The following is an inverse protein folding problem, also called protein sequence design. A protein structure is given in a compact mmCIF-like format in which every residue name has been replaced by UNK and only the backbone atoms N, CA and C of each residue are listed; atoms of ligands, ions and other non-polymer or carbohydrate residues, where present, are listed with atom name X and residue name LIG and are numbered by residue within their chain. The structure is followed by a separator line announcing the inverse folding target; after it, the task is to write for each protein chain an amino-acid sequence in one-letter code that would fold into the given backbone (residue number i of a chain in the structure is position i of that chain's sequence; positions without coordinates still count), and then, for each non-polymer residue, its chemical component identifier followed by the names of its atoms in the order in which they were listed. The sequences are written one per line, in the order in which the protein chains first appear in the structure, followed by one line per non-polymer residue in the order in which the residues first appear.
data_IF_207360573938
#
_entry.id   IF_207360573938
#
_cell.length_a   1.000
_cell.length_b   1.000
_cell.length_c   1.000
_cell.angle_alpha   90.00
_cell.angle_beta   90.00
_cell.angle_gamma   90.00
#
_symmetry.space_group_name_H-M   'P 1'
#
loop_
_entity.id
_entity.type
_entity.pdbx_description
1 polymer ?
#
# COMPACT_ATOMS: atom_id res chain seq x y z
N UNK A 1 13.91 -14.80 25.24
CA UNK A 1 12.61 -14.97 24.45
C UNK A 1 12.52 -13.70 24.03
N UNK A 2 12.38 -12.95 25.32
CA UNK A 2 11.67 -11.74 25.03
C UNK A 2 12.32 -10.42 24.24
N UNK A 3 13.61 -10.26 24.37
CA UNK A 3 14.46 -9.86 23.64
C UNK A 3 14.78 -9.96 21.96
N UNK A 4 13.89 -11.03 21.53
CA UNK A 4 13.81 -11.67 20.51
C UNK A 4 12.67 -10.51 19.45
N UNK A 5 11.88 -10.95 20.44
CA UNK A 5 10.17 -10.39 20.07
C UNK A 5 10.42 -8.87 19.63
N UNK A 6 10.79 -8.13 20.54
CA UNK A 6 11.46 -6.78 20.33
C UNK A 6 12.17 -6.52 19.38
N UNK A 7 13.24 -7.28 18.92
CA UNK A 7 13.93 -6.88 17.90
C UNK A 7 13.18 -6.74 16.62
N UNK A 8 12.29 -8.42 16.87
CA UNK A 8 11.70 -8.71 15.63
C UNK A 8 10.52 -7.58 15.62
N UNK A 9 10.08 -7.21 16.21
CA UNK A 9 9.19 -6.03 16.08
C UNK A 9 9.37 -4.60 15.59
N UNK A 10 10.43 -4.02 16.03
CA UNK A 10 11.38 -3.12 15.61
C UNK A 10 11.72 -3.33 13.96
N UNK A 11 12.13 -4.30 13.74
CA UNK A 11 12.76 -4.51 12.19
C UNK A 11 11.16 -4.25 11.13
N UNK A 12 10.26 -5.20 11.81
CA UNK A 12 8.95 -4.91 10.97
C UNK A 12 8.53 -3.48 10.72
N UNK A 13 8.13 -3.31 11.89
CA UNK A 13 7.93 -1.63 11.79
C UNK A 13 9.01 -0.48 11.22
N UNK A 14 10.32 -1.05 11.28
CA UNK A 14 11.28 -0.14 10.16
C UNK A 14 10.69 -0.48 8.69
N UNK A 15 10.93 -1.91 8.52
CA UNK A 15 10.35 -2.34 7.16
C UNK A 15 9.02 -1.77 6.64
N UNK A 16 7.99 -1.84 7.76
CA UNK A 16 6.58 -1.48 7.02
C UNK A 16 7.04 0.35 6.98
N UNK A 17 7.58 0.79 7.70
CA UNK A 17 7.68 2.51 7.38
C UNK A 17 8.41 2.51 6.41
N UNK A 18 9.53 2.06 5.85
CA UNK A 18 9.95 2.06 4.51
C UNK A 18 9.18 1.96 3.62
N UNK A 19 8.19 0.76 3.69
CA UNK A 19 7.24 -0.02 2.79
C UNK A 19 5.70 1.15 2.76
N UNK A 20 5.76 2.17 3.42
CA UNK A 20 4.15 2.99 3.13
C UNK A 20 5.18 3.81 2.51
N UNK A 21 6.50 4.17 2.02
CA UNK A 21 6.84 5.55 1.23
C UNK A 21 7.05 4.63 -0.28
N UNK A 22 8.08 2.96 0.36
CA UNK A 22 8.90 2.24 -1.22
C UNK A 22 7.05 1.87 -1.54
N UNK A 23 6.65 2.14 -2.57
CA UNK A 23 5.39 1.73 -3.17
C UNK A 23 5.35 -0.14 -3.26
N UNK A 24 6.42 -1.06 -3.15
CA UNK A 24 6.44 -2.43 -3.24
C UNK A 24 5.75 -3.29 -1.65
N UNK A 25 5.36 -2.69 -1.30
CA UNK A 25 5.28 -3.03 0.43
C UNK A 25 3.89 -2.36 0.72
N UNK A 26 2.82 -3.47 1.33
CA UNK A 26 1.77 -2.96 2.20
C UNK A 26 2.47 -2.44 3.91
N UNK A 27 3.01 -1.14 4.03
CA UNK A 27 3.56 -0.36 5.04
C UNK A 27 2.78 -0.16 5.91
N UNK A 28 1.59 -0.26 6.06
CA UNK A 28 0.80 -0.21 6.95
C UNK A 28 -0.13 -1.43 7.83
N UNK A 29 0.19 -1.90 6.79
CA UNK A 29 -0.31 -3.91 7.06
C UNK A 29 0.37 -4.44 7.82
N UNK A 30 1.81 -4.29 7.41
CA UNK A 30 3.11 -4.74 7.87
C UNK A 30 3.03 -4.04 9.75
N UNK A 31 2.79 -3.46 9.56
CA UNK A 31 2.92 -2.30 11.13
C UNK A 31 2.16 -3.02 11.87
N UNK A 32 0.80 -2.91 11.33
CA UNK A 32 -0.45 -3.56 11.97
C UNK A 32 0.14 -5.17 12.28
N UNK A 33 0.47 -6.23 11.28
CA UNK A 33 0.94 -6.78 11.83
C UNK A 33 1.93 -7.40 12.69
N UNK A 34 2.83 -6.25 12.86
CA UNK A 34 4.09 -6.46 13.84
C UNK A 34 3.35 -6.55 15.05
N UNK A 35 2.21 -5.43 15.31
CA UNK A 35 1.80 -4.88 16.66
C UNK A 35 0.83 -6.38 17.06
N UNK A 36 0.19 -6.69 16.14
CA UNK A 36 -0.69 -7.67 16.87
C UNK A 36 0.08 -9.08 17.05
N UNK A 37 1.48 -9.17 16.56
CA UNK A 37 2.50 -10.74 16.50
C UNK A 37 2.98 -10.14 18.18
N UNK A 38 3.47 -8.51 17.88
CA UNK A 38 3.88 -8.31 18.85
C UNK A 38 3.53 -8.51 20.65
N UNK A 39 2.11 -8.20 20.48
CA UNK A 39 1.26 -8.83 22.02
C UNK A 39 0.88 -10.29 21.75
N UNK A 40 0.68 -10.78 20.63
CA UNK A 40 0.14 -12.18 21.00
C UNK A 40 1.16 -13.28 21.81
N UNK A 41 2.90 -12.69 21.52
CA UNK A 41 3.90 -13.18 22.20
C UNK A 41 4.48 -12.39 23.26
N UNK A 42 4.36 -11.64 23.39
CA UNK A 42 4.84 -10.46 24.80
C UNK A 42 3.83 -10.72 25.85
N UNK A 43 2.37 -10.90 25.47
CA UNK A 43 1.52 -10.54 26.68
C UNK A 43 1.14 -9.37 27.00
N UNK A 44 -0.47 -9.54 27.49
CA UNK A 44 -0.73 -7.65 28.06
C UNK A 44 0.31 -7.13 29.29
N UNK A 45 1.30 -7.98 29.66
CA UNK A 45 2.41 -6.71 30.70
C UNK A 45 3.27 -5.94 29.99
N UNK A 46 3.82 -6.91 29.03
CA UNK A 46 4.92 -6.05 28.09
C UNK A 46 4.71 -5.46 26.76
N UNK A 47 3.30 -5.43 26.26
CA UNK A 47 2.85 -5.27 25.11
C UNK A 47 1.99 -4.31 24.98
N UNK A 48 1.74 -3.26 23.66
CA UNK A 48 0.59 -2.27 23.95
C UNK A 48 -0.59 -2.63 23.89
N UNK A 49 -1.49 -2.16 24.41
CA UNK A 49 -2.71 -2.64 24.76
C UNK A 49 -3.89 -2.74 23.60
N UNK A 50 -5.14 -3.55 23.35
CA UNK A 50 -5.94 -3.90 22.28
C UNK A 50 -6.70 -2.04 21.66
N UNK A 51 -6.85 -1.71 22.61
CA UNK A 51 -7.21 -0.25 22.53
C UNK A 51 -6.02 0.49 21.27
N UNK A 52 -4.83 0.62 21.19
CA UNK A 52 -3.66 1.01 20.42
C UNK A 52 -3.91 0.07 18.68
N UNK A 53 -4.07 -1.29 19.25
CA UNK A 53 -4.52 -2.44 17.80
C UNK A 53 -5.60 -1.60 17.15
N UNK A 54 -6.55 -1.86 17.77
CA UNK A 54 -7.73 -1.29 17.03
C UNK A 54 -7.68 0.00 16.79
N UNK A 55 -6.88 1.33 17.36
CA UNK A 55 -6.56 2.36 16.62
C UNK A 55 -5.85 2.30 15.48
N UNK A 56 -4.51 1.41 15.52
CA UNK A 56 -4.14 1.12 14.24
C UNK A 56 -4.64 0.10 12.79
N UNK A 57 -6.04 -0.42 13.10
CA UNK A 57 -6.66 -1.11 12.31
C UNK A 57 -7.32 0.02 11.42
N UNK A 58 -8.10 1.10 12.55
CA UNK A 58 -9.01 1.87 11.71
C UNK A 58 -7.79 2.83 11.07
N UNK A 59 -6.70 3.57 11.74
CA UNK A 59 -5.68 3.88 10.51
C UNK A 59 -5.07 3.17 9.12
N UNK A 60 -5.01 1.71 9.21
CA UNK A 60 -4.52 0.91 8.26
C UNK A 60 -5.69 0.89 6.95
N UNK A 61 -7.13 0.60 7.67
CA UNK A 61 -8.22 1.17 6.92
C UNK A 61 -8.72 2.23 6.15
N UNK A 62 -8.44 3.27 6.78
CA UNK A 62 -8.37 4.83 6.27
C UNK A 62 -7.26 4.85 5.24
N UNK A 63 -6.34 4.35 5.43
CA UNK A 63 -5.08 4.82 4.24
C UNK A 63 -5.58 4.03 3.37
N UNK A 64 -6.15 2.70 3.25
CA UNK A 64 -6.11 1.80 2.07
C UNK A 64 -7.75 3.05 1.82
N UNK A 65 -8.63 3.53 2.18
CA UNK A 65 -9.25 3.85 1.79
C UNK A 65 -9.08 5.08 1.21
N UNK A 66 -8.45 6.36 2.00
CA UNK A 66 -7.79 7.32 0.79
C UNK A 66 -6.85 7.10 -0.26
N UNK A 67 -5.88 6.11 -0.15
CA UNK A 67 -5.87 5.71 -1.58
C UNK A 67 -6.11 5.25 -2.50
N UNK A 68 -7.28 4.64 -2.20
CA UNK A 68 -8.17 4.03 -3.55
C UNK A 68 -8.97 5.33 -3.90
N UNK A 69 -9.70 6.62 -2.81
CA UNK A 69 -10.30 7.38 -3.06
C UNK A 69 -9.49 8.54 -3.59
N UNK A 70 -8.29 8.77 -3.65
CA UNK A 70 -7.10 9.75 -4.26
C UNK A 70 -6.88 8.79 -5.49
N UNK A 71 -6.53 7.87 -5.61
CA UNK A 71 -6.53 7.18 -7.43
C UNK A 71 -7.59 7.54 -8.06
N UNK A 72 -9.39 7.60 -7.52
CA UNK A 72 -10.28 7.53 -8.42
C UNK A 72 -10.29 8.87 -8.49
N UNK A 73 -10.47 10.16 -7.45
CA UNK A 73 -10.91 11.43 -7.73
C UNK A 73 -9.45 11.64 -8.66
N UNK A 74 -8.50 11.60 -8.41
CA UNK A 74 -7.30 11.79 -9.11
C UNK A 74 -7.31 11.52 -10.81
N UNK A 75 -7.77 10.68 -11.02
CA UNK A 75 -7.58 9.83 -12.52
C UNK A 75 -9.50 10.56 -12.77
N UNK A 76 -10.25 10.79 -12.25
CA UNK A 76 -11.45 11.39 -12.57
C UNK A 76 -11.15 13.03 -12.75
N UNK A 77 -10.31 13.63 -11.98
CA UNK A 77 -9.81 15.12 -12.22
C UNK A 77 -9.00 15.17 -13.28
N UNK A 78 -8.25 14.18 -13.39
CA UNK A 78 -7.42 14.79 -15.05
C UNK A 78 -8.53 14.05 -16.10
N UNK A 79 -9.07 13.79 -16.05
CA UNK A 79 -10.79 14.00 -16.93
C UNK A 79 -10.14 11.89 -17.78
N UNK A 80 -9.59 11.21 -17.07
CA UNK A 80 -9.19 9.37 -17.26
C UNK A 80 -10.49 8.92 -17.86
N UNK A 81 -10.48 7.97 -19.04
CA UNK A 81 -11.49 7.28 -19.20
C UNK A 81 -11.58 6.02 -18.77
N UNK A 82 -12.94 5.00 -18.69
CA UNK A 82 -12.45 4.00 -18.19
C UNK A 82 -11.71 2.90 -18.26
N UNK A 83 -11.18 3.07 -19.88
CA UNK A 83 -9.96 2.14 -20.38
C UNK A 83 -8.81 3.24 -19.92
N UNK A 84 -8.42 4.25 -19.84
CA UNK A 84 -7.33 4.62 -19.31
C UNK A 84 -6.75 3.99 -17.86
N UNK A 85 -7.99 3.97 -16.90
CA UNK A 85 -7.81 3.53 -15.22
C UNK A 85 -7.60 2.20 -15.63
N UNK A 86 -8.38 1.52 -16.13
CA UNK A 86 -8.01 -0.03 -16.87
C UNK A 86 -6.96 -0.10 -17.24
N UNK A 87 -6.55 0.29 -18.29
CA UNK A 87 -4.98 0.26 -18.06
C UNK A 87 -3.85 0.69 -17.62
N UNK A 88 -4.06 1.66 -16.70
CA UNK A 88 -3.21 1.92 -15.53
C UNK A 88 -2.83 0.90 -14.87
N UNK A 89 -3.95 0.06 -14.20
CA UNK A 89 -4.19 -1.04 -13.04
C UNK A 89 -3.42 -2.27 -14.31
N UNK A 90 -3.61 -2.72 -14.84
CA UNK A 90 -2.64 -3.43 -15.54
C UNK A 90 -1.55 -3.42 -15.65
N UNK A 91 -0.94 -2.00 -16.09
CA UNK A 91 0.06 -1.56 -16.71
C UNK A 91 1.23 -1.38 -15.23
N UNK A 92 0.09 -1.20 -14.22
CA UNK A 92 0.83 -1.52 -12.24
C UNK A 92 1.26 -2.70 -12.15
N UNK A 93 0.29 -3.49 -12.82
CA UNK A 93 0.45 -4.98 -12.59
C UNK A 93 1.37 -5.58 -13.00
N UNK A 94 1.96 -5.55 -14.74
CA UNK A 94 2.97 -5.93 -15.32
C UNK A 94 4.04 -5.16 -15.14
N UNK A 95 3.99 -3.84 -14.54
CA UNK A 95 5.07 -3.40 -13.95
C UNK A 95 5.79 -3.33 -12.99
N UNK A 96 5.47 -4.31 -11.94
CA UNK A 96 5.28 -4.98 -10.70
C UNK A 96 6.67 -6.40 -11.14
N UNK A 97 6.62 -6.90 -12.65
CA UNK A 97 7.32 -7.28 -13.05
C UNK A 97 8.87 -6.90 -13.52
N UNK A 98 8.82 -5.62 -13.60
CA UNK A 98 10.15 -4.76 -13.86
C UNK A 98 10.41 -4.30 -13.00
N UNK A 99 10.52 -4.19 -11.93
CA UNK A 99 10.49 -4.01 -10.60
C UNK A 99 10.04 -2.14 -10.22
N UNK A 100 11.00 -1.39 -9.35
CA UNK A 100 10.92 -0.13 -9.31
C UNK A 100 10.27 0.77 -10.27
N UNK A 101 11.34 0.92 -11.14
CA UNK A 101 10.72 1.72 -12.51
C UNK A 101 9.55 0.87 -13.21
N UNK A 102 9.31 -0.47 -13.35
CA UNK A 102 8.01 -0.75 -13.96
C UNK A 102 7.13 -0.15 -13.15
N UNK A 103 7.23 0.13 -11.86
CA UNK A 103 5.85 -0.01 -10.68
C UNK A 103 5.52 1.76 -11.19
N UNK A 104 6.26 2.88 -11.57
CA UNK A 104 6.20 3.87 -12.18
C UNK A 104 6.11 4.28 -13.35
N UNK A 105 6.51 3.75 -14.06
CA UNK A 105 6.08 3.99 -16.30
C UNK A 105 5.06 2.80 -16.40
N UNK A 106 4.98 1.71 -15.62
CA UNK A 106 3.81 0.61 -16.18
C UNK A 106 2.28 1.17 -16.23
N UNK A 107 1.73 1.69 -14.86
CA UNK A 107 0.52 2.93 -14.90
C UNK A 107 0.75 3.94 -16.51
N UNK A 108 1.64 4.16 -16.05
CA UNK A 108 1.89 6.01 -17.22
C UNK A 108 1.71 5.10 -18.75
N UNK A 109 2.59 4.36 -18.86
CA UNK A 109 2.59 3.58 -20.79
C UNK A 109 1.26 2.66 -20.72
N UNK A 110 0.54 1.95 -19.43
CA UNK A 110 -1.02 1.55 -19.57
C UNK A 110 -2.22 2.48 -19.62
N UNK A 111 -1.77 3.44 -19.14
CA UNK A 111 -2.91 4.32 -19.25
C UNK A 111 -3.07 5.38 -20.45
N UNK A 112 -1.77 5.78 -21.13
CA UNK A 112 -1.62 5.56 -22.40
C UNK A 112 -2.69 4.57 -23.86
N UNK A 113 -1.68 3.38 -23.91
CA UNK A 113 -1.74 2.52 -24.37
C UNK A 113 -3.77 2.50 -24.02
N UNK A 114 -4.43 2.37 -22.87
CA UNK A 114 -5.94 2.01 -22.39
C UNK A 114 -6.57 3.27 -23.27
N UNK A 115 -5.88 4.62 -23.10
CA UNK A 115 -7.05 6.02 -23.73
C UNK A 115 -7.03 5.51 -25.30
N UNK A 116 -5.69 5.17 -25.84
CA UNK A 116 -5.81 5.19 -27.67
C UNK A 116 -6.73 3.72 -28.09
N UNK A 117 -6.57 2.90 -27.26
CA UNK A 117 -7.69 2.06 -28.02
C UNK A 117 -9.21 2.31 -27.58
N UNK A 118 -9.52 3.55 -26.44
CA UNK A 118 -10.89 3.93 -26.13
C UNK A 118 -10.96 4.65 -26.89
N UNK A 119 -10.07 5.55 -28.00
CA UNK A 119 -10.56 6.60 -29.35
C UNK A 119 -10.59 7.78 -28.58
N UNK A 120 -10.31 7.87 -27.34
CA UNK A 120 -10.52 9.28 -26.79
C UNK A 120 -9.13 10.06 -27.53
N UNK A 121 -9.29 11.16 -28.72
CA UNK A 121 -8.44 11.36 -29.04
C UNK A 121 -7.61 12.37 -27.76
N UNK A 122 -6.63 12.37 -27.01
CA UNK A 122 -5.81 12.82 -25.67
C UNK A 122 -5.51 14.38 -26.67
#
# INVERSE_FOLDING_TARGET
MELFWWLFTIVLFAVGLIGTIAPVLPGTTIILAAAVIHRMMLGPEKSIGWRTIIVLVLLTVATYAIDVLAGYFGAKYFGASKWATFGAIVGALVGLFFGILGLFVGPVVGALAGEFIAGKRM
#
